data_IF_904544991880
#
_entry.id   IF_904544991880
#
_cell.length_a   1.000
_cell.length_b   1.000
_cell.length_c   1.000
_cell.angle_alpha   90.00
_cell.angle_beta   90.00
_cell.angle_gamma   90.00
#
_symmetry.space_group_name_H-M   'P 1'
#
loop_
_entity.id
_entity.type
_entity.pdbx_description
1 polymer ?
#
# COMPACT_ATOMS: atom_id res chain seq x y z
N UNK A 1 -15.93 -8.73 5.27
CA UNK A 1 -14.94 -10.20 4.94
C UNK A 1 -15.32 -10.51 3.41
N UNK A 2 -14.13 -11.24 2.96
CA UNK A 2 -14.09 -11.78 1.71
C UNK A 2 -15.10 -11.93 1.02
N UNK A 3 -15.38 -12.45 -0.16
CA UNK A 3 -16.36 -12.70 -0.55
C UNK A 3 -16.17 -14.66 -0.04
N UNK A 4 -15.11 -15.12 -0.40
CA UNK A 4 -15.08 -16.61 0.10
C UNK A 4 -15.79 -16.42 1.59
N UNK A 5 -15.68 -15.58 2.86
CA UNK A 5 -15.42 -16.02 3.89
C UNK A 5 -17.00 -16.03 4.06
N UNK A 6 -18.05 -15.29 3.34
CA UNK A 6 -19.09 -15.52 3.70
C UNK A 6 -19.56 -16.60 3.22
N UNK A 7 -18.92 -16.79 2.22
CA UNK A 7 -19.60 -18.12 1.22
C UNK A 7 -19.44 -19.63 2.23
N UNK A 8 -18.39 -19.50 3.11
CA UNK A 8 -18.02 -20.90 4.08
C UNK A 8 -18.91 -20.50 5.01
N UNK A 9 -19.16 -19.59 5.39
CA UNK A 9 -20.14 -18.66 6.91
C UNK A 9 -21.82 -19.41 6.18
N UNK A 10 -22.32 -18.92 4.63
CA UNK A 10 -23.17 -19.59 4.03
C UNK A 10 -23.55 -21.31 4.19
N UNK A 11 -22.23 -21.84 3.93
CA UNK A 11 -21.80 -23.34 3.86
C UNK A 11 -21.81 -23.93 5.11
N UNK A 12 -21.79 -23.54 6.63
CA UNK A 12 -21.87 -23.38 7.76
C UNK A 12 -22.92 -23.38 8.20
N UNK A 13 -23.83 -22.46 8.27
CA UNK A 13 -25.41 -22.50 8.25
C UNK A 13 -26.58 -23.38 7.69
N UNK A 14 -25.78 -23.75 6.37
CA UNK A 14 -26.33 -24.51 6.04
C UNK A 14 -26.08 -26.36 6.24
N UNK A 15 -25.12 -26.64 6.58
CA UNK A 15 -24.57 -27.66 7.55
C UNK A 15 -25.18 -27.57 8.77
N UNK A 16 -25.51 -26.91 9.91
CA UNK A 16 -25.54 -26.84 10.54
C UNK A 16 -27.38 -27.33 11.25
N UNK A 17 -28.04 -26.34 9.53
CA UNK A 17 -29.46 -26.50 9.48
C UNK A 17 -30.02 -27.66 9.20
N UNK A 18 -29.06 -29.13 8.70
CA UNK A 18 -29.21 -30.10 7.57
C UNK A 18 -29.09 -31.14 8.46
N UNK A 19 -27.73 -30.90 9.68
CA UNK A 19 -26.87 -32.00 10.53
C UNK A 19 -26.90 -31.04 11.25
N UNK A 20 -27.82 -30.88 12.60
CA UNK A 20 -27.64 -30.11 13.44
C UNK A 20 -27.31 -30.89 14.84
N UNK A 21 -27.22 -32.46 14.37
CA UNK A 21 -25.97 -33.04 15.89
C UNK A 21 -24.79 -33.76 15.19
N UNK A 22 -24.32 -33.30 14.03
CA UNK A 22 -22.99 -33.77 13.46
C UNK A 22 -22.33 -33.08 13.38
N UNK A 23 -21.13 -33.31 14.13
CA UNK A 23 -20.28 -32.38 14.57
C UNK A 23 -19.01 -31.98 13.04
N UNK A 24 -18.71 -30.65 12.64
CA UNK A 24 -18.14 -30.38 11.35
C UNK A 24 -16.38 -30.97 11.31
N UNK A 25 -16.28 -31.71 11.12
CA UNK A 25 -14.89 -32.21 10.44
C UNK A 25 -14.19 -30.83 10.10
N UNK A 26 -13.51 -29.67 10.10
CA UNK A 26 -12.86 -28.50 9.88
C UNK A 26 -11.88 -28.69 8.47
N UNK A 27 -11.24 -29.93 8.38
CA UNK A 27 -10.16 -29.71 7.90
C UNK A 27 -10.66 -30.36 6.26
N UNK A 28 -11.81 -31.06 6.66
CA UNK A 28 -12.78 -31.80 5.54
C UNK A 28 -14.05 -30.69 4.96
N UNK A 29 -14.61 -29.89 6.00
CA UNK A 29 -15.30 -28.63 5.69
C UNK A 29 -14.92 -27.63 4.94
N UNK A 30 -13.47 -27.09 5.30
CA UNK A 30 -12.74 -26.74 4.34
C UNK A 30 -12.51 -27.05 2.85
N UNK A 31 -12.02 -28.47 2.59
CA UNK A 31 -11.75 -28.78 1.28
C UNK A 31 -13.05 -28.84 0.31
N UNK A 32 -14.26 -29.11 1.30
CA UNK A 32 -15.79 -29.28 0.24
C UNK A 32 -16.08 -27.65 -0.02
N UNK A 33 -15.56 -26.52 0.50
CA UNK A 33 -15.94 -25.40 0.41
C UNK A 33 -15.52 -24.60 -0.81
N UNK A 34 -14.14 -25.75 -0.31
CA UNK A 34 -12.85 -24.80 -1.72
C UNK A 34 -13.51 -25.68 -2.97
N UNK A 35 -13.62 -26.93 -3.19
CA UNK A 35 -14.47 -27.26 -4.66
C UNK A 35 -15.50 -26.65 -4.44
N UNK A 36 -16.26 -26.24 -3.70
CA UNK A 36 -17.88 -25.67 -4.43
C UNK A 36 -17.70 -24.08 -4.74
N UNK A 37 -16.71 -23.56 -4.08
CA UNK A 37 -16.58 -22.77 -4.30
C UNK A 37 -16.01 -22.09 -5.94
N UNK A 38 -14.69 -22.93 -6.42
CA UNK A 38 -14.46 -23.22 -7.49
C UNK A 38 -15.18 -22.95 -8.99
N UNK A 39 -16.73 -24.40 -8.19
CA UNK A 39 -17.65 -25.34 -9.26
C UNK A 39 -18.48 -23.68 -8.60
N UNK A 40 -18.63 -23.05 -8.54
CA UNK A 40 -19.67 -21.81 -8.40
C UNK A 40 -19.30 -21.20 -9.84
N UNK A 41 -20.80 -20.43 -10.34
CA UNK A 41 -21.27 -19.63 -11.76
C UNK A 41 -20.85 -18.31 -11.52
N UNK A 42 -20.18 -17.47 -12.34
CA UNK A 42 -19.86 -16.20 -11.50
C UNK A 42 -20.76 -15.16 -11.58
N UNK A 43 -22.71 -15.68 -11.46
CA UNK A 43 -23.29 -14.94 -10.90
C UNK A 43 -23.78 -15.47 -9.43
N UNK A 44 -23.44 -16.60 -9.18
CA UNK A 44 -23.68 -16.66 -7.48
C UNK A 44 -22.08 -16.42 -6.80
N UNK A 45 -20.86 -16.23 -7.75
CA UNK A 45 -20.09 -15.46 -6.93
C UNK A 45 -20.39 -14.41 -6.34
N UNK A 46 -20.79 -13.64 -7.85
CA UNK A 46 -21.20 -12.02 -7.18
C UNK A 46 -22.21 -11.47 -6.55
N UNK A 47 -23.28 -12.56 -6.10
CA UNK A 47 -23.92 -12.12 -4.88
C UNK A 47 -23.12 -12.03 -3.18
N UNK A 48 -22.17 -13.11 -3.75
CA UNK A 48 -20.86 -13.07 -2.33
C UNK A 48 -19.85 -11.40 -2.30
N UNK A 49 -19.52 -11.24 -3.63
CA UNK A 49 -19.09 -10.15 -3.85
C UNK A 49 -19.68 -8.99 -3.50
N UNK A 50 -20.95 -8.45 -3.66
CA UNK A 50 -21.59 -7.68 -3.32
C UNK A 50 -21.70 -7.53 -2.31
N UNK A 51 -21.98 -8.77 -1.18
CA UNK A 51 -21.89 -8.94 0.25
C UNK A 51 -20.81 -8.56 0.93
N UNK A 52 -19.06 -8.68 0.08
CA UNK A 52 -18.02 -8.38 0.73
C UNK A 52 -18.20 -6.90 0.84
N UNK A 53 -18.52 -6.38 -0.44
CA UNK A 53 -17.77 -4.89 -0.91
C UNK A 53 -19.35 -4.09 0.08
N UNK A 54 -20.32 -4.75 0.64
CA UNK A 54 -20.86 -3.82 1.68
C UNK A 54 -20.22 -4.00 2.75
N UNK A 55 -19.70 -5.09 3.16
CA UNK A 55 -19.56 -5.49 4.56
C UNK A 55 -18.17 -4.39 4.56
N UNK A 56 -17.80 -4.52 3.78
CA UNK A 56 -16.19 -3.21 3.60
C UNK A 56 -16.71 -2.28 4.08
N UNK A 57 -17.64 -1.46 3.51
CA UNK A 57 -18.65 -0.12 3.60
C UNK A 57 -19.25 -0.06 5.23
N UNK A 58 -19.57 -1.27 5.91
CA UNK A 58 -20.10 -1.33 7.00
C UNK A 58 -18.62 -1.08 8.00
N UNK A 59 -17.79 -2.10 7.65
CA UNK A 59 -16.50 -1.96 8.29
C UNK A 59 -15.81 -0.58 8.15
N UNK A 60 -15.23 -0.16 7.34
CA UNK A 60 -15.12 1.24 7.47
C UNK A 60 -15.70 2.47 8.14
N UNK A 61 -17.13 2.06 7.90
CA UNK A 61 -18.25 3.10 8.99
C UNK A 61 -17.90 3.09 10.34
N UNK A 62 -17.65 1.90 10.87
CA UNK A 62 -17.61 1.57 12.58
C UNK A 62 -16.29 2.01 12.85
N UNK A 63 -15.00 1.94 12.08
CA UNK A 63 -13.69 1.76 12.21
C UNK A 63 -13.62 3.38 12.44
N UNK A 64 -14.48 4.39 11.48
CA UNK A 64 -14.04 5.60 11.68
C UNK A 64 -14.65 6.38 12.82
N UNK A 65 -15.31 5.71 13.96
CA UNK A 65 -15.97 6.08 14.87
C UNK A 65 -15.37 5.19 16.05
N UNK A 66 -14.17 4.15 15.55
CA UNK A 66 -13.49 3.09 16.38
C UNK A 66 -11.95 3.73 17.17
N UNK A 67 -12.32 4.00 18.50
CA UNK A 67 -11.07 4.21 19.13
C UNK A 67 -10.68 3.24 19.88
N UNK A 68 -9.44 2.32 19.63
CA UNK A 68 -9.08 1.43 20.23
C UNK A 68 -8.46 1.37 21.16
N UNK A 69 -8.58 0.60 22.02
CA UNK A 69 -7.79 0.32 23.35
C UNK A 69 -6.25 1.38 23.74
N UNK A 70 -5.57 1.97 24.63
CA UNK A 70 -4.63 2.54 24.30
C UNK A 70 -3.55 0.82 24.37
N UNK A 71 -2.65 0.77 23.34
CA UNK A 71 -1.65 -0.06 22.99
C UNK A 71 -2.36 -0.97 22.15
N UNK A 72 -3.44 -0.99 21.52
CA UNK A 72 -4.04 -2.05 20.40
C UNK A 72 -4.17 -0.83 19.61
N UNK A 73 -3.92 0.21 18.91
CA UNK A 73 -3.71 1.02 17.98
C UNK A 73 -2.71 0.61 17.12
N UNK A 74 -3.08 0.58 15.47
CA UNK A 74 -1.90 0.54 14.62
C UNK A 74 -0.80 0.08 14.94
N UNK A 75 -0.92 -1.39 14.93
CA UNK A 75 1.06 -1.92 15.04
C UNK A 75 1.54 -1.14 14.52
N UNK A 76 2.20 -0.49 15.63
CA UNK A 76 3.70 0.53 14.88
C UNK A 76 4.33 0.14 13.83
N UNK A 77 4.39 0.72 12.86
CA UNK A 77 5.27 0.30 11.60
C UNK A 77 6.66 -0.25 12.37
N UNK A 78 6.98 -1.09 11.92
CA UNK A 78 8.65 -2.08 12.49
C UNK A 78 9.52 -1.44 12.47
N UNK A 79 10.47 -0.73 13.39
CA UNK A 79 11.69 0.30 12.86
C UNK A 79 12.34 -0.17 12.14
N UNK A 80 12.58 0.38 10.97
CA UNK A 80 12.81 -0.10 9.64
C UNK A 80 14.64 -0.61 10.28
N UNK A 81 14.88 -1.70 9.47
CA UNK A 81 16.85 -1.67 10.04
C UNK A 81 17.52 -0.33 9.68
N UNK A 82 18.41 -0.23 10.67
CA UNK A 82 19.14 0.80 10.19
C UNK A 82 20.29 0.25 9.05
N UNK A 83 20.90 -1.24 8.95
CA UNK A 83 21.26 -1.41 7.90
C UNK A 83 20.35 -1.84 6.63
N UNK A 84 19.37 -1.93 6.32
CA UNK A 84 18.88 -2.04 5.30
C UNK A 84 18.54 -0.62 4.47
N UNK A 85 19.27 -1.17 2.99
CA UNK A 85 19.07 -0.02 1.97
C UNK A 85 17.99 0.71 2.22
N UNK A 86 18.09 2.29 1.99
CA UNK A 86 16.73 3.11 2.14
C UNK A 86 16.27 3.16 0.41
N UNK A 87 14.73 2.94 0.50
CA UNK A 87 13.76 3.28 -0.29
C UNK A 87 14.37 4.61 -1.55
N UNK A 88 14.28 4.37 -2.93
CA UNK A 88 15.03 5.73 -3.63
C UNK A 88 14.18 6.40 -3.41
N UNK A 89 14.45 7.86 -3.77
CA UNK A 89 12.88 8.29 -3.99
C UNK A 89 12.45 8.45 -5.30
N UNK A 90 11.22 8.67 -5.62
CA UNK A 90 10.30 8.59 -6.81
C UNK A 90 10.79 9.66 -7.84
N UNK A 91 10.25 9.48 -8.93
CA UNK A 91 10.33 10.80 -9.83
C UNK A 91 9.71 12.59 -9.08
N UNK A 92 8.68 12.85 -8.71
CA UNK A 92 8.50 13.91 -7.96
C UNK A 92 9.21 14.05 -6.73
N UNK A 93 9.68 13.11 -6.11
CA UNK A 93 10.45 13.79 -5.15
C UNK A 93 12.13 14.37 -5.46
N UNK A 94 12.77 13.77 -6.83
CA UNK A 94 13.43 14.16 -7.16
C UNK A 94 13.35 15.35 -7.69
N UNK A 95 12.23 15.19 -8.61
CA UNK A 95 12.10 17.17 -9.05
C UNK A 95 11.66 18.04 -7.46
N UNK A 96 11.16 17.43 -6.54
CA UNK A 96 11.41 18.19 -5.62
C UNK A 96 12.59 18.60 -5.23
N UNK A 97 13.35 17.89 -4.83
CA UNK A 97 14.76 18.13 -4.27
C UNK A 97 15.41 19.44 -4.61
N UNK A 98 15.38 19.81 -6.69
CA UNK A 98 15.63 20.34 -7.03
C UNK A 98 14.88 21.96 -7.09
N UNK A 99 13.45 21.83 -6.90
CA UNK A 99 13.06 23.45 -7.13
C UNK A 99 12.09 23.45 -5.82
N UNK A 100 12.36 22.96 -4.76
CA UNK A 100 12.27 23.18 -3.57
C UNK A 100 13.28 24.18 -3.09
N UNK A 101 14.45 24.35 -3.14
CA UNK A 101 15.29 26.07 -2.96
C UNK A 101 14.89 26.99 -3.47
N UNK A 102 14.19 26.45 -4.89
CA UNK A 102 13.96 27.94 -5.95
C UNK A 102 12.43 28.43 -5.19
N UNK A 103 11.44 27.63 -4.93
CA UNK A 103 10.47 27.86 -4.24
C UNK A 103 10.15 28.63 -3.07
N UNK A 104 11.29 28.26 -2.00
CA UNK A 104 11.71 28.63 -0.69
C UNK A 104 12.74 30.56 -0.80
N UNK A 105 13.15 30.49 -2.43
CA UNK A 105 14.13 31.78 -2.58
C UNK A 105 12.54 32.59 -2.69
N UNK A 106 11.67 32.14 -3.66
CA UNK A 106 10.76 33.11 -4.34
C UNK A 106 9.77 33.48 -3.14
N UNK A 107 9.48 32.33 -2.42
CA UNK A 107 8.37 32.33 -1.09
C UNK A 107 9.08 32.17 0.70
N UNK A 108 10.01 33.25 0.89
CA UNK A 108 11.02 33.00 2.04
C UNK A 108 9.97 32.96 2.72
N UNK A 109 9.32 32.06 3.89
CA UNK A 109 8.68 31.72 5.05
C UNK A 109 7.18 30.98 4.90
N UNK A 110 7.10 30.43 3.53
CA UNK A 110 6.15 29.41 3.04
C UNK A 110 6.67 28.01 4.34
N UNK A 111 5.79 27.27 4.71
CA UNK A 111 5.53 25.85 5.31
C UNK A 111 6.51 24.97 4.50
N UNK A 112 7.05 23.92 4.97
CA UNK A 112 7.56 22.99 4.00
C UNK A 112 6.51 22.59 3.45
N UNK A 113 5.11 22.13 4.43
CA UNK A 113 4.27 21.58 3.53
C UNK A 113 3.72 22.56 2.68
N UNK A 114 3.41 23.32 2.20
CA UNK A 114 2.71 24.43 1.45
C UNK A 114 3.72 24.42 0.35
N UNK A 115 4.93 25.00 0.49
CA UNK A 115 5.83 24.65 -0.84
C UNK A 115 5.90 23.10 -1.42
N UNK A 116 5.79 21.71 -0.72
CA UNK A 116 5.13 20.74 -1.26
C UNK A 116 3.84 20.92 -1.51
N UNK A 117 3.00 21.27 -1.41
CA UNK A 117 1.93 21.36 -2.58
C UNK A 117 1.95 22.59 -3.72
N UNK A 118 2.95 22.99 -3.69
CA UNK A 118 3.14 24.32 -4.83
C UNK A 118 3.98 23.32 -5.94
N UNK A 119 4.90 22.34 -5.36
CA UNK A 119 5.27 21.44 -5.74
C UNK A 119 4.67 20.09 -7.00
N UNK A 120 4.22 19.61 -5.74
CA UNK A 120 2.92 19.15 -6.50
C UNK A 120 2.12 19.88 -7.96
N UNK A 121 1.44 20.81 -7.74
CA UNK A 121 0.84 21.31 -8.47
C UNK A 121 1.45 22.02 -9.93
N UNK A 122 2.82 21.82 -10.01
CA UNK A 122 3.77 22.27 -11.04
C UNK A 122 4.47 21.21 -11.18
N UNK A 123 4.57 20.06 -10.55
CA UNK A 123 4.44 18.44 -11.21
C UNK A 123 3.56 17.59 -11.91
N UNK A 124 2.22 18.26 -11.38
CA UNK A 124 0.92 17.88 -12.33
C UNK A 124 1.16 18.49 -14.03
N UNK A 125 1.39 19.86 -13.92
CA UNK A 125 1.23 20.50 -15.00
C UNK A 125 2.70 20.09 -15.87
N UNK A 126 3.58 19.50 -15.56
CA UNK A 126 4.77 19.61 -16.77
C UNK A 126 3.88 18.21 -17.58
N UNK A 127 4.46 18.34 -18.61
CA UNK A 127 4.30 16.91 -19.92
C UNK A 127 5.44 16.10 -19.43
N UNK A 128 5.21 15.25 -19.97
CA UNK A 128 5.52 13.17 -20.21
C UNK A 128 6.89 14.25 -20.74
N UNK A 129 7.42 14.80 -21.62
CA UNK A 129 8.68 15.09 -21.86
C UNK A 129 9.62 15.85 -21.16
N UNK A 130 9.09 16.42 -20.24
CA UNK A 130 9.71 17.05 -18.93
C UNK A 130 10.00 16.56 -17.36
N UNK A 131 8.72 15.17 -17.48
CA UNK A 131 9.11 14.07 -16.48
C UNK A 131 10.00 13.14 -16.87
N UNK A 132 9.95 13.32 -18.05
CA UNK A 132 11.39 12.23 -18.75
C UNK A 132 12.68 12.32 -17.87
N UNK A 133 13.31 13.09 -17.74
CA UNK A 133 14.68 12.85 -16.65
C UNK A 133 14.80 13.00 -15.74
N UNK A 134 13.57 13.14 -15.07
CA UNK A 134 13.28 12.84 -13.29
C UNK A 134 13.01 11.32 -13.06
N UNK A 135 12.20 11.15 -14.40
CA UNK A 135 11.77 9.32 -14.65
C UNK A 135 13.11 8.67 -14.87
N UNK A 136 14.12 9.40 -15.42
CA UNK A 136 15.09 8.27 -15.93
C UNK A 136 16.01 8.50 -14.58
N UNK A 137 16.43 9.05 -13.83
CA UNK A 137 17.03 9.75 -13.00
C UNK A 137 16.55 9.17 -11.74
N UNK A 138 15.32 8.64 -11.28
CA UNK A 138 14.34 7.59 -10.28
C UNK A 138 14.68 6.39 -10.36
N UNK A 139 14.62 6.26 -11.97
CA UNK A 139 15.00 4.78 -12.11
C UNK A 139 16.43 4.38 -12.12
N UNK A 140 17.42 5.11 -12.49
CA UNK A 140 18.40 4.87 -12.34
C UNK A 140 18.85 4.65 -10.59
N UNK A 141 18.26 5.31 -9.14
CA UNK A 141 18.38 5.15 -8.23
C UNK A 141 17.72 4.04 -7.94
N UNK A 142 16.69 3.29 -8.54
CA UNK A 142 15.63 2.50 -8.07
C UNK A 142 16.79 1.05 -8.14
N UNK A 143 17.40 1.01 -9.40
CA UNK A 143 18.29 0.10 -10.06
C UNK A 143 19.55 -0.21 -9.05
N UNK A 144 19.43 1.15 -8.52
CA UNK A 144 21.51 1.05 -7.63
C UNK A 144 20.56 0.31 -6.05
N UNK A 145 18.90 1.29 -5.89
CA UNK A 145 18.90 0.32 -4.53
C UNK A 145 18.93 -1.19 -4.82
N UNK A 146 17.84 -1.55 -5.67
CA UNK A 146 17.97 -3.35 -6.15
C UNK A 146 19.06 -4.06 -5.86
N UNK A 147 20.28 -3.47 -6.99
CA UNK A 147 21.78 -3.85 -6.70
C UNK A 147 21.58 -4.45 -4.99
N UNK A 148 21.50 -2.99 -4.47
CA UNK A 148 21.95 -2.92 -2.37
C UNK A 148 21.18 -3.71 -2.03
N UNK A 149 20.24 -4.13 -2.70
CA UNK A 149 19.22 -5.21 -1.77
C UNK A 149 19.57 -6.41 -1.95
N UNK A 150 19.84 -6.80 -3.39
CA UNK A 150 20.04 -8.11 -3.47
C UNK A 150 21.41 -8.34 -2.94
N UNK A 151 22.39 -7.29 -2.41
CA UNK A 151 23.72 -7.84 -1.84
C UNK A 151 23.14 -7.75 -0.50
N UNK A 152 22.34 -6.96 0.43
CA UNK A 152 21.94 -6.87 1.72
C UNK A 152 21.05 -8.67 2.02
N UNK A 153 19.86 -8.51 1.03
CA UNK A 153 19.12 -10.02 1.03
C UNK A 153 19.84 -11.30 1.34
N UNK A 154 21.79 -11.26 0.81
CA UNK A 154 22.52 -12.23 0.37
C UNK A 154 23.29 -12.30 1.50
N UNK A 155 22.96 -11.44 2.90
CA UNK A 155 23.76 -11.67 4.05
C UNK A 155 25.10 -10.43 4.42
N UNK A 156 25.19 -9.38 2.98
CA UNK A 156 26.24 -8.88 2.88
C UNK A 156 25.72 -7.61 3.65
N UNK A 157 26.66 -7.38 4.73
CA UNK A 157 26.41 -6.29 5.62
C UNK A 157 26.53 -4.68 4.83
N UNK A 158 25.40 -3.83 4.76
CA UNK A 158 25.25 -2.61 3.71
C UNK A 158 26.20 -1.72 4.90
N UNK A 159 27.26 -1.66 4.69
CA UNK A 159 28.15 -0.80 5.60
C UNK A 159 27.99 0.63 4.56
N UNK A 160 26.91 1.32 5.60
CA UNK A 160 26.48 3.07 5.05
C UNK A 160 27.96 3.64 4.83
N UNK A 161 28.45 3.79 3.56
CA UNK A 161 29.37 4.31 2.79
C UNK A 161 28.64 5.76 2.88
N UNK A 162 28.19 6.94 4.16
CA UNK A 162 27.92 8.53 4.08
C UNK A 162 29.09 8.99 3.29
N UNK A 163 28.83 9.90 2.98
CA UNK A 163 30.10 10.83 2.47
C UNK A 163 29.38 12.58 2.66
N UNK A 164 28.36 12.87 3.26
CA UNK A 164 28.02 13.79 3.72
C UNK A 164 27.05 13.76 4.72
N UNK A 165 27.41 14.05 6.03
CA UNK A 165 27.34 14.17 7.45
C UNK A 165 27.44 15.51 7.43
N UNK A 166 26.96 16.56 6.99
CA UNK A 166 26.81 18.40 7.20
C UNK A 166 26.42 18.99 6.64
N UNK A 167 25.02 18.57 7.11
CA UNK A 167 23.92 20.37 7.08
C UNK A 167 22.30 20.07 7.34
N UNK A 168 22.27 20.12 8.16
CA UNK A 168 20.96 20.93 8.93
C UNK A 168 19.90 19.85 9.15
N UNK A 169 19.23 19.35 10.41
CA UNK A 169 17.37 18.84 10.66
C UNK A 169 16.81 19.45 10.05
N UNK A 170 16.13 18.53 9.66
CA UNK A 170 14.32 18.81 9.54
C UNK A 170 14.06 17.14 9.48
N UNK A 171 13.47 17.11 10.40
CA UNK A 171 12.57 15.71 10.14
C UNK A 171 11.39 15.98 9.24
N UNK A 172 11.77 14.89 7.99
CA UNK A 172 10.48 15.25 6.93
C UNK A 172 9.81 13.85 6.89
N UNK A 173 8.52 13.60 7.76
CA UNK A 173 7.32 13.04 7.42
C UNK A 173 7.78 12.39 6.05
N UNK A 174 7.85 10.77 5.84
CA UNK A 174 7.48 10.67 4.11
C UNK A 174 5.74 10.28 4.27
N UNK A 175 5.38 10.94 3.91
CA UNK A 175 4.13 10.70 3.41
C UNK A 175 3.74 9.82 2.38
N UNK A 176 3.75 8.34 2.27
CA UNK A 176 3.87 7.42 1.36
C UNK A 176 2.49 7.71 1.04
N UNK A 177 2.04 8.32 0.04
CA UNK A 177 0.65 8.55 -1.10
C UNK A 177 0.84 6.44 -1.58
N UNK A 178 -0.16 6.28 -1.24
CA UNK A 178 -0.45 4.92 -2.09
C UNK A 178 -1.04 5.44 -3.27
N UNK A 179 -0.60 5.08 -4.17
CA UNK A 179 -0.64 4.70 -5.90
C UNK A 179 -1.77 3.53 -5.45
N UNK A 180 -2.92 3.30 -5.54
CA UNK A 180 -4.60 2.36 -5.50
C UNK A 180 -4.37 2.36 -6.96
N UNK A 181 -3.30 1.64 -7.73
CA UNK A 181 -3.76 1.19 -9.13
C UNK A 181 -5.52 0.40 -9.01
N UNK A 182 -6.44 1.31 -9.68
CA UNK A 182 -7.03 1.05 -10.39
C UNK A 182 -7.04 -0.07 -11.09
N UNK A 183 -7.30 -1.31 -10.93
CA UNK A 183 -7.10 -2.01 -12.32
C UNK A 183 -8.62 -2.00 -12.67
N UNK A 184 -8.50 -1.46 -14.05
CA UNK A 184 -9.60 -1.23 -14.90
C UNK A 184 -9.67 -2.66 -15.21
N UNK A 185 -10.05 -3.74 -15.28
CA UNK A 185 -10.64 -4.44 -16.06
C UNK A 185 -11.33 -4.21 -16.98
N UNK A 186 -10.60 -4.06 -18.53
CA UNK A 186 -11.19 -4.12 -19.65
C UNK A 186 -12.55 -5.03 -19.57
N UNK A 187 -13.51 -4.55 -20.02
CA UNK A 187 -14.45 -5.28 -20.00
C UNK A 187 -14.44 -5.92 -21.92
N UNK A 188 -13.92 -7.15 -22.03
CA UNK A 188 -14.22 -7.33 -23.52
C UNK A 188 -14.99 -8.75 -23.39
N UNK A 189 -16.09 -8.63 -24.23
CA UNK A 189 -16.75 -9.77 -24.89
C UNK A 189 -18.20 -10.01 -23.44
#
# INVERSE_FOLDING_TARGET
MMPYAFFVQTCREEHRKKNPEQSVNFAEFSKKCSERWKGLSASDKKCFEDMAKADKVRYNREMRDYVPPKGFGKRGRKRKDPNAPKRPPSAFFVFCSEYRPSVKQQYPGLSIGDCAKKLGEMWSKLTQSEKQPYEEKAQKLREKYDRDMVAYRGGGSYAARNPDSSAQGGEEEEEDEGEEEEEEEEDDE
#
